data_IF_739425259792
#
_entry.id   IF_739425259792
#
_cell.length_a   1.000
_cell.length_b   1.000
_cell.length_c   1.000
_cell.angle_alpha   90.00
_cell.angle_beta   90.00
_cell.angle_gamma   90.00
#
_symmetry.space_group_name_H-M   'P 1'
#
loop_
_entity.id
_entity.type
_entity.pdbx_description
1 polymer ?
#
# COMPACT_ATOMS: atom_id res chain seq x y z
N UNK A 1 -22.64 2.58 -8.22
CA UNK A 1 -23.77 1.94 -7.21
C UNK A 1 -25.12 2.71 -7.70
N UNK A 2 -25.16 4.05 -7.04
CA UNK A 2 -26.17 4.87 -7.56
C UNK A 2 -27.00 4.44 -8.97
N UNK A 3 -25.93 4.83 -9.63
CA UNK A 3 -26.71 4.43 -11.50
C UNK A 3 -27.55 3.26 -11.50
N UNK A 4 -26.57 1.90 -10.93
CA UNK A 4 -27.54 0.78 -10.69
C UNK A 4 -28.50 0.44 -9.86
N UNK A 5 -28.54 1.19 -9.00
CA UNK A 5 -29.80 1.61 -7.54
C UNK A 5 -31.19 2.07 -8.64
N UNK A 6 -30.43 2.98 -9.16
CA UNK A 6 -31.40 3.86 -10.33
C UNK A 6 -32.37 3.03 -11.17
N UNK A 7 -31.65 1.54 -11.89
CA UNK A 7 -32.03 0.87 -12.66
C UNK A 7 -33.03 -0.12 -12.31
N UNK A 8 -32.72 -0.27 -10.81
CA UNK A 8 -33.14 -1.56 -10.24
C UNK A 8 -34.42 -0.70 -9.42
N UNK A 9 -35.02 0.76 -9.22
CA UNK A 9 -35.78 1.40 -8.77
C UNK A 9 -36.97 1.27 -9.62
N UNK A 10 -36.34 1.83 -11.52
CA UNK A 10 -37.17 1.81 -12.42
C UNK A 10 -37.01 1.12 -13.63
N UNK A 11 -37.15 -0.23 -13.40
CA UNK A 11 -36.52 -0.89 -14.56
C UNK A 11 -37.51 -1.15 -15.61
N UNK A 12 -36.51 -0.51 -17.00
CA UNK A 12 -37.14 0.18 -18.19
C UNK A 12 -37.26 1.42 -18.71
N UNK A 13 -36.97 2.17 -17.34
CA UNK A 13 -37.43 3.83 -17.41
C UNK A 13 -36.06 4.30 -17.95
N UNK A 14 -35.76 5.36 -18.93
CA UNK A 14 -34.63 6.49 -18.94
C UNK A 14 -34.52 7.35 -17.87
N UNK A 15 -33.38 7.44 -17.40
CA UNK A 15 -33.42 8.69 -16.24
C UNK A 15 -31.77 9.49 -16.88
N UNK A 16 -31.80 10.56 -16.19
CA UNK A 16 -30.31 11.24 -16.21
C UNK A 16 -29.66 10.96 -15.10
N UNK A 17 -28.17 10.21 -16.00
CA UNK A 17 -27.20 10.21 -15.13
C UNK A 17 -26.40 10.83 -14.67
N UNK A 18 -26.47 11.98 -15.38
CA UNK A 18 -25.25 12.80 -14.85
C UNK A 18 -25.38 13.41 -13.05
N UNK A 19 -26.35 13.26 -12.15
CA UNK A 19 -26.65 13.88 -11.21
C UNK A 19 -25.68 12.53 -10.70
N UNK A 20 -25.39 11.22 -10.99
CA UNK A 20 -24.63 10.08 -10.20
C UNK A 20 -23.67 9.77 -10.57
N UNK A 21 -22.87 10.44 -11.70
CA UNK A 21 -21.24 10.46 -12.35
C UNK A 21 -20.36 11.22 -11.28
N UNK A 22 -19.81 10.84 -10.80
CA UNK A 22 -18.24 11.34 -10.10
C UNK A 22 -17.51 12.62 -10.88
N UNK A 23 -17.15 13.70 -10.43
CA UNK A 23 -16.35 14.38 -11.53
C UNK A 23 -14.79 13.86 -11.71
N UNK A 24 -14.81 13.00 -11.26
CA UNK A 24 -13.54 12.63 -11.90
C UNK A 24 -13.62 11.39 -12.93
N UNK A 25 -14.52 11.07 -12.93
CA UNK A 25 -14.87 10.49 -13.98
C UNK A 25 -14.15 10.56 -15.60
N UNK A 26 -13.56 9.92 -16.40
CA UNK A 26 -12.74 10.60 -17.44
C UNK A 26 -13.61 9.97 -19.09
N UNK A 27 -14.73 9.11 -18.27
CA UNK A 27 -15.74 8.73 -19.66
C UNK A 27 -16.96 9.97 -19.93
N UNK A 28 -17.01 10.43 -21.32
CA UNK A 28 -18.04 11.74 -21.34
C UNK A 28 -19.60 11.25 -20.86
N UNK A 29 -19.87 11.58 -20.23
CA UNK A 29 -21.68 11.68 -19.59
C UNK A 29 -22.21 11.38 -21.16
N UNK A 30 -22.28 11.38 -21.92
CA UNK A 30 -23.30 10.48 -23.13
C UNK A 30 -22.72 9.07 -23.16
N UNK A 31 -21.77 8.98 -23.04
CA UNK A 31 -21.10 7.47 -23.31
C UNK A 31 -22.02 6.62 -22.15
N UNK A 32 -21.48 7.05 -21.00
CA UNK A 32 -22.18 6.78 -19.98
C UNK A 32 -23.77 6.45 -20.08
N UNK A 33 -24.54 7.70 -20.39
CA UNK A 33 -26.26 7.53 -20.81
C UNK A 33 -26.46 6.72 -21.79
N UNK A 34 -25.51 6.57 -22.52
CA UNK A 34 -25.65 5.38 -24.24
C UNK A 34 -25.56 4.05 -23.65
N UNK A 35 -24.90 3.54 -22.70
CA UNK A 35 -24.58 2.68 -22.12
C UNK A 35 -25.54 1.99 -20.98
N UNK A 36 -26.27 3.07 -20.21
CA UNK A 36 -27.48 3.33 -19.32
C UNK A 36 -29.06 2.85 -19.72
N UNK A 37 -29.09 3.60 -21.26
CA UNK A 37 -30.33 3.32 -21.70
C UNK A 37 -30.76 1.99 -22.24
N UNK A 38 -31.06 1.56 -21.96
CA UNK A 38 -31.67 -0.01 -22.34
C UNK A 38 -32.72 -0.50 -21.06
N UNK A 39 -33.53 -1.27 -21.67
CA UNK A 39 -34.43 -2.23 -20.53
C UNK A 39 -33.39 -3.44 -20.22
N UNK A 40 -33.64 -3.39 -18.80
CA UNK A 40 -33.31 -4.79 -17.90
C UNK A 40 -34.28 -6.01 -18.21
N UNK A 41 -34.39 -7.45 -18.01
CA UNK A 41 -35.03 -8.25 -17.97
C UNK A 41 -35.61 -7.94 -15.98
N UNK A 42 -36.83 -8.94 -16.31
CA UNK A 42 -36.95 -8.86 -14.14
C UNK A 42 -35.86 -10.21 -14.01
N UNK A 43 -35.75 -11.13 -14.99
CA UNK A 43 -34.24 -12.00 -14.22
C UNK A 43 -33.16 -11.25 -14.39
N UNK A 44 -32.57 -10.35 -15.29
CA UNK A 44 -31.40 -9.48 -14.85
C UNK A 44 -31.18 -8.58 -13.58
N UNK A 45 -32.14 -8.25 -13.33
CA UNK A 45 -32.80 -7.01 -12.33
C UNK A 45 -33.06 -8.01 -10.76
N UNK A 46 -33.57 -9.03 -11.03
CA UNK A 46 -33.15 -10.30 -9.67
C UNK A 46 -31.41 -10.68 -8.84
N UNK A 47 -30.86 -11.09 -10.55
CA UNK A 47 -29.46 -11.07 -10.54
C UNK A 47 -28.46 -10.13 -9.69
N UNK A 48 -29.09 -8.71 -10.08
CA UNK A 48 -28.31 -7.61 -10.10
C UNK A 48 -28.43 -6.90 -8.73
N UNK A 49 -29.90 -6.98 -7.98
CA UNK A 49 -30.07 -6.78 -7.00
C UNK A 49 -29.54 -8.03 -5.55
N UNK A 50 -29.63 -9.09 -5.93
CA UNK A 50 -28.77 -10.21 -5.59
C UNK A 50 -27.41 -9.88 -5.22
N UNK A 51 -26.35 -9.41 -6.38
CA UNK A 51 -25.15 -9.05 -6.40
C UNK A 51 -25.12 -8.16 -5.35
N UNK A 52 -25.91 -6.77 -5.21
CA UNK A 52 -25.58 -5.61 -4.67
C UNK A 52 -25.84 -6.00 -3.12
N UNK A 53 -27.09 -6.80 -2.71
CA UNK A 53 -27.22 -7.27 -1.14
C UNK A 53 -26.17 -8.09 -0.77
N UNK A 54 -24.98 -8.95 -1.55
CA UNK A 54 -24.15 -9.59 -1.18
C UNK A 54 -23.29 -8.41 -1.32
N UNK A 55 -23.21 -7.70 -1.65
CA UNK A 55 -21.89 -6.69 -1.49
C UNK A 55 -21.96 -6.26 -0.01
N UNK A 56 -23.29 -5.29 0.55
CA UNK A 56 -23.89 -4.75 1.40
C UNK A 56 -23.60 -6.05 3.01
N UNK A 57 -23.89 -6.90 2.99
CA UNK A 57 -23.57 -8.39 3.67
C UNK A 57 -21.75 -8.25 3.84
N UNK A 58 -21.37 -8.66 2.95
CA UNK A 58 -19.80 -8.57 3.05
C UNK A 58 -19.20 -7.15 3.47
N UNK A 59 -20.02 -5.60 3.12
CA UNK A 59 -19.52 -4.82 3.90
C UNK A 59 -19.25 -4.76 5.30
N UNK A 60 -20.92 -5.35 6.03
CA UNK A 60 -21.08 -5.50 7.42
C UNK A 60 -19.71 -6.45 7.91
N UNK A 61 -19.76 -7.71 7.29
CA UNK A 61 -18.65 -8.87 7.55
C UNK A 61 -16.98 -8.19 7.95
N UNK A 62 -17.04 -7.05 7.01
CA UNK A 62 -15.88 -6.61 7.01
C UNK A 62 -15.46 -5.13 8.56
N UNK A 63 -16.56 -4.74 8.82
CA UNK A 63 -16.71 -3.96 9.07
C UNK A 63 -16.66 -4.74 10.72
N UNK A 64 -17.44 -5.68 10.90
CA UNK A 64 -17.19 -6.99 12.41
C UNK A 64 -15.69 -7.12 12.50
N UNK A 65 -15.39 -7.56 11.19
CA UNK A 65 -13.93 -7.99 11.19
C UNK A 65 -12.98 -6.98 11.80
N UNK A 66 -13.00 -5.96 10.92
CA UNK A 66 -11.82 -4.68 11.18
C UNK A 66 -12.23 -3.84 12.64
N UNK A 67 -13.76 -4.21 13.27
CA UNK A 67 -13.48 -3.66 14.96
C UNK A 67 -12.96 -4.82 15.40
N UNK A 68 -12.75 -5.95 15.30
CA UNK A 68 -12.02 -6.93 16.44
C UNK A 68 -10.47 -6.53 16.41
N UNK A 69 -9.73 -6.71 15.35
CA UNK A 69 -8.86 -6.39 14.64
C UNK A 69 -7.95 -4.98 15.74
N UNK A 70 -9.31 -3.86 15.57
CA UNK A 70 -8.97 -2.91 16.18
C UNK A 70 -8.65 -3.21 18.08
N UNK A 71 -9.79 -3.83 18.29
CA UNK A 71 -9.68 -4.15 19.48
C UNK A 71 -8.66 -4.92 19.97
N UNK A 72 -8.28 -6.00 19.00
CA UNK A 72 -6.95 -6.97 19.43
C UNK A 72 -5.59 -5.93 19.48
N UNK A 73 -5.55 -4.73 18.72
CA UNK A 73 -4.54 -3.83 18.23
C UNK A 73 -4.31 -3.16 19.45
N UNK A 74 -5.48 -2.66 20.39
CA UNK A 74 -5.18 -1.58 21.34
C UNK A 74 -3.61 -2.13 22.24
N UNK A 75 -3.94 -2.63 22.78
CA UNK A 75 -2.74 -3.20 23.26
C UNK A 75 -1.26 -2.85 22.87
N UNK A 76 -1.36 -2.67 22.14
CA UNK A 76 0.20 -1.91 20.83
C UNK A 76 -0.10 -0.56 20.40
N UNK A 77 -0.67 0.30 21.22
CA UNK A 77 -0.84 1.49 20.68
C UNK A 77 0.33 2.59 20.74
N UNK A 78 1.09 2.64 21.46
CA UNK A 78 2.22 3.01 21.83
C UNK A 78 2.76 2.87 20.41
N UNK A 79 3.39 1.65 20.17
CA UNK A 79 4.24 0.75 18.94
C UNK A 79 3.11 1.27 17.46
N UNK A 80 2.23 1.00 17.13
CA UNK A 80 1.79 1.61 16.62
C UNK A 80 1.36 3.09 15.87
N UNK A 81 1.22 3.89 17.31
CA UNK A 81 1.48 5.26 17.22
C UNK A 81 2.58 5.97 16.37
N UNK A 82 3.94 5.04 16.76
CA UNK A 82 5.26 5.51 16.65
C UNK A 82 5.51 4.95 14.94
N UNK A 83 4.86 3.66 14.24
CA UNK A 83 4.49 3.16 12.58
C UNK A 83 3.70 4.29 12.06
N UNK A 84 2.82 5.21 12.53
CA UNK A 84 2.03 6.04 11.65
C UNK A 84 2.50 7.02 11.86
N UNK A 85 3.96 7.74 12.16
CA UNK A 85 4.58 8.50 12.00
C UNK A 85 5.30 8.58 11.04
N UNK A 86 5.52 7.31 10.39
CA UNK A 86 6.41 7.15 8.87
C UNK A 86 5.44 7.28 7.99
N UNK A 87 5.81 8.31 6.87
CA UNK A 87 4.92 8.52 5.80
C UNK A 87 4.57 7.72 5.04
N UNK A 88 3.10 7.93 5.05
CA UNK A 88 2.28 6.51 4.13
C UNK A 88 1.40 5.82 4.87
N UNK A 89 1.70 5.83 6.62
CA UNK A 89 0.85 5.07 7.27
C UNK A 89 -0.23 5.92 8.03
N UNK A 90 -0.02 6.96 8.10
CA UNK A 90 -0.97 8.35 8.64
C UNK A 90 -2.39 8.26 8.37
N UNK A 91 -2.80 7.80 7.38
CA UNK A 91 -4.14 7.95 6.61
C UNK A 91 -4.93 6.83 7.08
N UNK A 92 -4.38 5.56 6.94
CA UNK A 92 -5.38 4.25 7.48
C UNK A 92 -4.24 3.42 8.71
N UNK A 93 -5.20 3.04 10.04
CA UNK A 93 -4.80 2.53 10.76
C UNK A 93 -4.27 0.60 10.36
N UNK A 94 -5.40 0.32 9.85
CA UNK A 94 -5.02 -0.89 9.43
C UNK A 94 -3.67 -1.37 8.33
N UNK A 95 -3.52 -0.30 8.00
CA UNK A 95 -1.99 -0.68 7.47
C UNK A 95 -0.90 -0.50 8.20
N UNK A 96 -0.56 0.26 9.43
CA UNK A 96 0.22 0.04 10.71
C UNK A 96 0.04 -1.31 11.09
N UNK A 97 -1.30 -1.37 11.16
CA UNK A 97 -1.46 -2.97 12.12
C UNK A 97 -0.85 -3.97 11.44
N UNK A 98 -1.41 -4.37 10.14
CA UNK A 98 -0.99 -4.85 8.82
C UNK A 98 0.71 -5.19 9.17
N UNK A 99 1.18 -4.15 8.75
CA UNK A 99 2.75 -3.98 9.13
C UNK A 99 3.39 -4.69 10.40
N UNK A 100 2.87 -4.27 11.58
CA UNK A 100 3.31 -4.31 12.79
C UNK A 100 3.15 -5.69 13.35
N UNK A 101 1.46 -6.33 12.53
CA UNK A 101 1.16 -7.83 12.52
C UNK A 101 2.08 -8.99 12.13
N UNK A 102 2.59 -8.90 10.92
CA UNK A 102 4.10 -9.29 10.47
C UNK A 102 5.06 -9.30 11.22
N UNK A 103 6.19 -7.80 11.49
CA UNK A 103 7.14 -7.83 11.93
C UNK A 103 7.29 -7.51 13.65
N UNK A 104 6.03 -8.01 14.36
CA UNK A 104 6.38 -7.86 16.04
C UNK A 104 6.73 -5.86 16.23
N UNK A 105 6.45 -6.19 17.11
CA UNK A 105 6.95 -4.61 18.00
C UNK A 105 8.46 -4.63 18.31
N UNK A 106 8.48 -6.07 19.02
CA UNK A 106 10.21 -6.29 19.08
C UNK A 106 11.11 -6.23 18.04
N UNK A 107 12.09 -5.27 18.21
CA UNK A 107 12.95 -5.70 16.91
C UNK A 107 14.18 -6.13 17.41
N UNK A 108 14.38 -6.83 18.72
CA UNK A 108 15.55 -7.67 18.82
C UNK A 108 15.48 -8.92 18.32
N UNK A 109 14.60 -9.04 17.22
CA UNK A 109 14.66 -10.39 16.56
C UNK A 109 14.88 -9.99 15.07
N UNK A 110 15.47 -8.28 14.84
CA UNK A 110 16.36 -7.94 13.90
C UNK A 110 17.45 -7.39 14.15
N UNK A 111 18.72 -7.72 14.80
CA UNK A 111 19.77 -7.30 15.04
C UNK A 111 20.19 -5.93 13.93
N UNK A 112 19.62 -6.19 12.98
CA UNK A 112 20.06 -4.98 11.92
C UNK A 112 18.79 -4.60 10.90
N UNK A 113 18.35 -3.51 10.56
CA UNK A 113 17.61 -3.01 9.49
C UNK A 113 17.86 -3.97 8.35
N UNK A 114 18.71 -4.27 7.32
CA UNK A 114 19.02 -5.36 6.68
C UNK A 114 18.31 -6.36 7.13
N UNK A 115 18.38 -7.05 8.45
CA UNK A 115 17.85 -8.82 8.46
C UNK A 115 16.30 -8.00 8.15
N UNK A 116 15.89 -7.22 8.73
CA UNK A 116 14.22 -7.45 8.21
C UNK A 116 13.89 -6.68 7.10
N UNK A 117 14.38 -6.46 6.13
CA UNK A 117 14.80 -5.68 4.78
C UNK A 117 14.55 -7.14 4.04
N UNK A 118 15.66 -7.58 4.47
CA UNK A 118 15.83 -9.22 3.70
C UNK A 118 14.53 -10.29 4.19
N UNK A 119 14.39 -10.26 5.53
CA UNK A 119 13.75 -10.86 5.70
C UNK A 119 11.60 -10.77 4.95
N UNK A 120 11.37 -9.45 4.83
CA UNK A 120 10.68 -9.17 3.69
C UNK A 120 10.62 -8.91 2.70
N UNK A 121 11.46 -9.78 2.26
CA UNK A 121 12.19 -10.45 0.59
C UNK A 121 12.15 -9.02 -0.62
N UNK A 122 12.36 -8.01 0.10
CA UNK A 122 12.97 -6.66 -0.53
C UNK A 122 14.88 -6.21 -0.55
N UNK A 123 15.24 -7.38 -0.26
CA UNK A 123 16.33 -7.69 -1.17
C UNK A 123 16.63 -8.59 -2.18
N UNK A 124 17.44 -8.23 -3.48
CA UNK A 124 17.56 -9.02 -4.46
C UNK A 124 18.27 -10.37 -4.21
N UNK A 125 18.26 -11.46 -4.45
CA UNK A 125 18.85 -12.87 -4.19
C UNK A 125 20.41 -12.74 -5.13
N UNK A 126 21.54 -12.47 -3.98
CA UNK A 126 23.00 -12.51 -5.14
C UNK A 126 23.07 -14.34 -5.34
N UNK A 127 22.20 -14.55 -6.59
CA UNK A 127 22.78 -15.75 -6.98
C UNK A 127 23.68 -15.94 -8.09
N UNK A 128 24.72 -16.13 -7.16
CA UNK A 128 26.04 -15.94 -8.50
C UNK A 128 26.83 -17.56 -8.22
N UNK A 129 27.45 -17.69 -9.00
CA UNK A 129 28.21 -19.25 -9.51
C UNK A 129 29.03 -18.62 -10.16
N UNK A 130 30.59 -19.31 -9.86
CA UNK A 130 31.59 -19.17 -10.72
C UNK A 130 31.52 -17.52 -11.80
N UNK A 131 31.77 -16.43 -10.73
CA UNK A 131 31.61 -15.16 -11.18
C UNK A 131 30.32 -14.59 -12.02
N UNK A 132 29.41 -15.63 -12.20
CA UNK A 132 28.45 -15.22 -12.97
C UNK A 132 27.09 -14.68 -12.30
N UNK A 133 26.66 -13.59 -11.99
CA UNK A 133 25.11 -13.44 -11.86
C UNK A 133 24.13 -14.50 -12.22
N UNK A 134 23.27 -15.17 -11.79
CA UNK A 134 22.34 -16.04 -12.22
C UNK A 134 20.57 -15.17 -12.52
N UNK A 135 20.75 -14.49 -11.27
CA UNK A 135 19.48 -13.88 -11.29
C UNK A 135 19.42 -12.58 -9.50
N UNK A 136 18.84 -11.27 -9.97
CA UNK A 136 18.84 -10.63 -9.29
C UNK A 136 17.25 -10.31 -8.94
N UNK A 137 16.37 -11.00 -8.78
CA UNK A 137 15.36 -11.36 -8.71
C UNK A 137 15.11 -11.25 -6.69
N UNK A 138 14.07 -10.66 -6.74
CA UNK A 138 13.45 -10.53 -5.26
C UNK A 138 13.30 -11.75 -4.55
N UNK A 139 13.48 -12.33 -3.36
CA UNK A 139 12.66 -13.43 -2.77
C UNK A 139 10.97 -13.19 -2.43
N UNK A 140 10.48 -14.76 -3.09
CA UNK A 140 9.13 -15.14 -2.49
C UNK A 140 8.85 -14.48 -0.85
N UNK A 141 9.57 -14.38 -0.35
CA UNK A 141 9.57 -13.79 1.29
C UNK A 141 8.28 -12.85 1.09
N UNK A 142 7.56 -12.43 2.48
CA UNK A 142 7.06 -11.74 2.55
C UNK A 142 5.42 -11.29 1.98
N UNK A 143 4.94 -12.71 1.45
CA UNK A 143 3.55 -12.77 0.42
C UNK A 143 2.70 -11.90 0.49
N UNK A 144 2.47 -11.54 2.54
CA UNK A 144 1.17 -10.70 2.87
C UNK A 144 1.43 -9.01 2.82
N UNK A 145 3.03 -9.21 3.42
CA UNK A 145 3.73 -8.05 3.85
C UNK A 145 3.86 -7.31 2.88
N UNK A 146 4.78 -7.45 1.89
CA UNK A 146 5.27 -7.69 0.36
C UNK A 146 4.19 -6.31 -0.39
N UNK A 147 3.23 -6.35 -0.41
CA UNK A 147 2.06 -5.88 -1.01
C UNK A 147 1.69 -4.83 -0.29
N UNK A 148 1.53 -4.69 0.75
CA UNK A 148 1.64 -3.22 1.73
C UNK A 148 1.95 -2.47 1.38
N UNK A 149 3.66 -3.16 1.51
CA UNK A 149 4.64 -1.72 1.21
C UNK A 149 4.42 -1.12 -0.16
N UNK A 150 4.70 -2.11 -1.23
CA UNK A 150 4.19 -1.47 -2.37
C UNK A 150 3.36 -0.61 -2.47
N UNK A 151 1.60 -0.70 -1.89
CA UNK A 151 0.74 0.32 -1.81
C UNK A 151 1.25 1.85 -1.05
N UNK A 152 1.43 1.47 -0.23
CA UNK A 152 2.49 2.62 0.72
C UNK A 152 3.79 3.33 -0.02
N UNK A 153 4.46 2.59 -0.60
CA UNK A 153 5.49 3.03 -1.81
C UNK A 153 5.31 4.20 -2.86
N UNK A 154 4.21 3.19 -3.72
CA UNK A 154 3.31 3.97 -4.51
C UNK A 154 2.81 5.24 -4.23
N UNK A 155 1.66 5.44 -2.62
CA UNK A 155 1.40 6.68 -2.57
C UNK A 155 2.32 7.17 -2.37
N UNK A 156 3.75 7.34 -1.60
CA UNK A 156 4.54 8.13 -1.14
C UNK A 156 5.64 8.97 -2.59
N UNK A 157 5.38 7.87 -2.97
CA UNK A 157 6.26 8.42 -4.92
C UNK A 157 5.29 9.61 -5.33
N UNK A 158 3.80 9.81 -5.14
CA UNK A 158 2.96 10.59 -5.21
C UNK A 158 3.04 12.02 -4.37
N UNK A 159 3.37 11.61 -3.18
CA UNK A 159 3.61 12.47 -2.48
C UNK A 159 4.04 13.99 -2.52
N UNK A 160 3.81 15.11 -2.63
CA UNK A 160 4.62 16.21 -2.70
C UNK A 160 5.17 16.81 -1.15
N UNK A 161 4.70 16.17 -0.14
CA UNK A 161 5.30 16.27 1.36
C UNK A 161 6.72 15.63 1.91
N UNK A 162 6.56 14.31 1.08
CA UNK A 162 7.88 13.62 1.30
C UNK A 162 8.63 13.35 0.01
N UNK A 163 9.30 14.76 -0.06
CA UNK A 163 10.56 15.09 -1.34
C UNK A 163 11.55 13.61 -1.31
N UNK A 164 11.95 13.15 -0.06
CA UNK A 164 12.86 12.27 -0.10
C UNK A 164 13.02 11.14 -0.96
N UNK A 165 11.69 10.24 -0.69
CA UNK A 165 10.98 9.32 -1.04
C UNK A 165 10.73 9.30 -2.95
N UNK A 166 10.47 10.95 -3.32
CA UNK A 166 10.29 10.91 -4.66
C UNK A 166 11.19 11.29 -5.52
N UNK A 167 12.69 11.61 -5.01
CA UNK A 167 13.66 11.77 -5.31
C UNK A 167 14.72 10.84 -5.74
N UNK A 168 14.21 10.06 -4.68
CA UNK A 168 15.10 8.79 -4.32
C UNK A 168 14.43 7.88 -5.65
N UNK A 169 13.06 7.20 -5.70
CA UNK A 169 12.28 6.92 -6.39
C UNK A 169 12.95 7.18 -7.94
N UNK A 170 12.77 8.19 -8.78
CA UNK A 170 13.40 8.77 -9.88
C UNK A 170 14.63 9.16 -10.63
N UNK A 171 15.81 8.83 -9.34
CA UNK A 171 16.91 8.76 -9.27
C UNK A 171 17.04 7.23 -9.55
N UNK A 172 16.39 6.24 -9.03
CA UNK A 172 16.16 4.97 -9.60
C UNK A 172 15.39 4.40 -10.75
N UNK A 173 14.83 4.78 -10.89
CA UNK A 173 13.65 4.36 -12.09
C UNK A 173 14.56 4.82 -13.43
N UNK A 174 15.49 6.12 -13.22
CA UNK A 174 15.62 6.07 -14.86
C UNK A 174 16.41 5.45 -15.32
N UNK A 175 17.72 4.69 -14.12
CA UNK A 175 18.30 3.37 -14.58
C UNK A 175 18.10 2.01 -14.13
N UNK A 176 17.38 2.02 -13.73
CA UNK A 176 17.05 0.62 -13.13
C UNK A 176 15.05 0.35 -13.16
N UNK A 177 14.35 1.14 -13.40
CA UNK A 177 13.07 0.76 -14.30
C UNK A 177 11.91 1.22 -12.58
N UNK A 178 10.93 0.96 -13.45
CA UNK A 178 9.61 1.08 -11.99
C UNK A 178 9.67 0.17 -10.89
N UNK A 179 9.73 -1.31 -11.10
CA UNK A 179 9.98 -2.17 -10.35
C UNK A 179 10.93 -2.43 -9.28
N UNK A 180 12.35 -2.12 -9.79
CA UNK A 180 13.17 -1.61 -8.83
C UNK A 180 13.52 -0.69 -8.20
N UNK A 181 12.86 0.52 -8.67
CA UNK A 181 12.67 1.51 -7.92
C UNK A 181 12.11 1.46 -6.77
N UNK A 182 10.72 0.87 -7.02
CA UNK A 182 9.34 0.84 -5.91
C UNK A 182 10.10 -0.33 -4.81
N UNK A 183 10.70 -0.95 -5.33
CA UNK A 183 11.27 -2.35 -3.90
C UNK A 183 12.34 -1.39 -3.12
N UNK A 184 13.24 -0.41 -3.88
CA UNK A 184 14.18 0.51 -3.16
C UNK A 184 13.72 1.33 -2.38
N UNK A 185 12.70 1.70 -2.64
CA UNK A 185 11.15 2.82 -1.45
C UNK A 185 10.39 2.12 0.07
N UNK A 186 9.99 0.49 -0.67
CA UNK A 186 9.93 -0.50 0.21
C UNK A 186 11.31 -0.49 1.19
N UNK A 187 12.31 -0.72 1.08
CA UNK A 187 13.54 -1.05 1.79
C UNK A 187 13.55 0.21 2.56
N UNK A 188 13.57 1.57 1.76
CA UNK A 188 13.89 2.81 3.16
C UNK A 188 12.69 3.11 3.98
N UNK A 189 11.21 2.56 3.53
CA UNK A 189 10.32 2.17 4.12
C UNK A 189 10.63 1.30 5.64
N UNK A 190 11.24 0.10 5.43
CA UNK A 190 11.28 -0.94 6.06
C UNK A 190 12.92 -0.04 7.13
N UNK A 191 13.13 0.39 6.34
CA UNK A 191 14.91 0.86 7.14
C UNK A 191 14.33 1.34 8.24
N UNK A 192 12.89 2.82 8.07
CA UNK A 192 12.29 3.60 9.14
C UNK A 192 11.96 2.73 10.16
N UNK A 193 11.09 2.24 9.28
CA UNK A 193 10.28 1.70 10.58
C UNK A 193 11.08 0.64 12.07
N UNK A 194 11.92 0.02 11.33
CA UNK A 194 13.10 -0.81 12.15
C UNK A 194 13.59 0.37 13.24
N UNK A 195 14.45 1.69 12.33
CA UNK A 195 14.91 2.59 13.55
C UNK A 195 13.92 3.24 14.38
N UNK A 196 12.56 3.72 14.40
CA UNK A 196 11.34 4.18 14.99
C UNK A 196 10.96 3.04 16.05
N UNK A 197 11.17 1.72 16.14
CA UNK A 197 11.03 0.71 16.49
C UNK A 197 11.99 0.66 17.67
N UNK A 198 13.14 0.24 16.95
CA UNK A 198 14.40 -0.05 17.79
C UNK A 198 14.88 1.39 19.08
N UNK A 199 14.34 2.51 18.43
CA UNK A 199 15.06 3.94 19.27
C UNK A 199 13.72 4.60 19.71
N UNK A 200 12.51 3.85 19.42
CA UNK A 200 11.57 4.30 20.11
C UNK A 200 10.74 6.03 20.19
N UNK A 201 11.54 6.53 18.72
CA UNK A 201 11.11 7.58 18.61
C UNK A 201 10.42 7.91 17.14
N UNK A 202 9.74 8.81 16.97
CA UNK A 202 8.85 9.18 16.02
C UNK A 202 9.92 9.25 15.09
N UNK A 203 9.43 9.21 13.39
CA UNK A 203 10.36 9.50 12.54
C UNK A 203 10.72 10.84 12.00
N UNK A 204 11.34 11.23 11.97
CA UNK A 204 12.04 12.45 11.41
C UNK A 204 13.01 12.22 10.29
N UNK A 205 12.77 13.51 9.42
CA UNK A 205 13.58 12.73 7.95
C UNK A 205 15.02 13.42 8.02
N UNK A 206 15.01 14.31 8.73
CA UNK A 206 16.76 14.39 9.19
C UNK A 206 17.15 13.21 9.42
N UNK A 207 17.11 12.66 10.78
CA UNK A 207 17.12 11.61 11.54
C UNK A 207 17.50 10.66 10.31
N UNK A 208 17.00 10.10 9.47
CA UNK A 208 16.41 8.83 8.80
C UNK A 208 17.49 9.19 7.68
N UNK A 209 18.06 11.28 7.65
CA UNK A 209 19.45 10.89 6.76
C UNK A 209 20.57 10.91 7.01
N UNK A 210 20.79 10.98 8.34
CA UNK A 210 21.98 11.00 9.67
C UNK A 210 22.31 9.48 9.93
N UNK A 211 21.22 9.06 9.40
CA UNK A 211 21.77 7.08 9.72
C UNK A 211 21.99 6.47 9.09
N UNK A 212 22.35 7.06 7.82
CA UNK A 212 23.17 7.05 6.51
C UNK A 212 24.79 6.70 6.85
N UNK A 213 25.71 5.68 7.17
CA UNK A 213 26.92 5.07 7.54
C UNK A 213 27.56 6.47 6.30
N UNK A 214 28.21 8.03 6.25
CA UNK A 214 29.12 8.19 5.99
C UNK A 214 30.23 7.04 5.33
N UNK A 215 30.40 7.36 3.78
CA UNK A 215 31.07 6.54 2.82
C UNK A 215 32.38 6.70 3.48
N UNK A 216 33.10 6.07 4.18
CA UNK A 216 34.57 6.36 4.36
C UNK A 216 35.27 6.30 3.01
N UNK A 217 35.90 7.69 2.84
CA UNK A 217 36.50 7.75 1.36
C UNK A 217 37.69 7.19 1.50
N UNK A 218 37.98 6.21 0.38
CA UNK A 218 38.93 5.15 -0.31
C UNK A 218 40.26 6.39 0.19
N UNK A 219 41.06 6.54 1.40
CA UNK A 219 42.21 6.83 0.84
C UNK A 219 43.23 6.29 -0.42
N UNK A 220 43.45 6.45 -0.90
CA UNK A 220 44.18 5.77 -1.71
C UNK A 220 46.33 6.29 -1.07
N UNK A 221 46.14 5.45 -1.29
CA UNK A 221 47.74 4.90 -0.73
C UNK A 221 48.27 4.29 -2.06
#
# INVERSE_FOLDING_TARGET
RSITEQILQHPGETFDVSPFVDGRCKTPIEEIQAAVDGAISKEQAAKLRQCLNHIDELEIHKAEIEREIFRLSDKYECVLNLVRTVPGFDKNPLTAIQVLSEIGGDMSVFPTAKNLVSWAGCCPRNDQSNHKIKSTRISRAGSYFKPVLVQVANALIKSKKHPEFTTRYRRIKAHRGHKKAIIAICRMILTAIWHILTDLKPYTPEGFLESRPVKKEKVLT
#
